data_IF_481170954676
#
_entry.id   IF_481170954676
#
_cell.length_a   1.000
_cell.length_b   1.000
_cell.length_c   1.000
_cell.angle_alpha   90.00
_cell.angle_beta   90.00
_cell.angle_gamma   90.00
#
_symmetry.space_group_name_H-M   'P 1'
#
loop_
_entity.id
_entity.type
_entity.pdbx_description
1 polymer ?
#
# COMPACT_ATOMS: atom_id res chain seq x y z
N UNK A 1 7.97 -27.72 19.87
CA UNK A 1 8.32 -28.48 18.26
C UNK A 1 7.79 -28.14 17.41
N UNK A 2 6.72 -28.63 16.81
CA UNK A 2 5.75 -28.38 15.47
C UNK A 2 5.90 -27.10 14.85
N UNK A 3 5.46 -25.93 15.59
CA UNK A 3 5.53 -24.41 15.39
C UNK A 3 7.02 -24.44 14.92
N UNK A 4 7.93 -24.97 15.62
CA UNK A 4 9.67 -24.34 15.53
C UNK A 4 10.30 -25.22 14.25
N UNK A 5 9.32 -26.40 14.01
CA UNK A 5 9.90 -27.01 12.44
C UNK A 5 9.30 -26.16 11.42
N UNK A 6 8.36 -26.06 11.54
CA UNK A 6 7.37 -25.04 10.40
C UNK A 6 8.05 -23.77 10.32
N UNK A 7 8.56 -22.83 11.29
CA UNK A 7 9.68 -21.75 11.19
C UNK A 7 10.39 -21.93 10.02
N UNK A 8 11.38 -23.05 10.50
CA UNK A 8 13.01 -23.04 10.18
C UNK A 8 12.72 -24.16 8.56
N UNK A 9 11.16 -24.41 8.53
CA UNK A 9 11.17 -24.56 6.88
C UNK A 9 10.94 -23.63 5.57
N UNK A 10 9.91 -23.15 6.67
CA UNK A 10 9.46 -21.74 6.21
C UNK A 10 10.99 -21.02 5.85
N UNK A 11 11.82 -20.86 6.45
CA UNK A 11 13.16 -19.84 6.07
C UNK A 11 13.64 -20.84 5.18
N UNK A 12 14.31 -21.97 4.69
CA UNK A 12 14.96 -22.74 4.15
C UNK A 12 13.92 -22.59 2.98
N UNK A 13 12.67 -22.73 2.73
CA UNK A 13 11.84 -22.23 1.75
C UNK A 13 11.77 -21.05 1.10
N UNK A 14 11.75 -20.32 2.15
CA UNK A 14 11.99 -18.27 1.54
C UNK A 14 13.33 -18.03 0.87
N UNK A 15 14.67 -18.56 1.55
CA UNK A 15 15.72 -18.28 0.72
C UNK A 15 15.66 -18.99 -0.25
N UNK A 16 15.84 -20.26 -0.47
CA UNK A 16 15.74 -20.61 -1.99
C UNK A 16 14.94 -19.75 -2.97
N UNK A 17 13.24 -19.67 -2.28
CA UNK A 17 12.64 -19.06 -3.14
C UNK A 17 13.49 -17.31 -4.27
N UNK A 18 13.87 -16.72 -3.05
CA UNK A 18 14.81 -15.43 -3.18
C UNK A 18 15.74 -15.45 -4.20
N UNK A 19 16.65 -16.53 -3.74
CA UNK A 19 17.96 -16.65 -4.47
C UNK A 19 17.66 -17.17 -5.87
N UNK A 20 16.29 -17.97 -6.73
CA UNK A 20 16.81 -19.40 -7.46
C UNK A 20 14.97 -18.47 -8.36
N UNK A 21 14.21 -17.79 -7.82
CA UNK A 21 12.95 -17.56 -8.58
C UNK A 21 13.16 -15.88 -8.98
N UNK A 22 13.19 -14.96 -10.41
CA UNK A 22 12.99 -14.18 -10.51
C UNK A 22 11.70 -13.57 -9.87
N UNK A 23 11.88 -12.28 -8.90
CA UNK A 23 10.47 -11.77 -8.80
C UNK A 23 9.52 -11.58 -9.83
N UNK A 24 8.51 -11.62 -9.55
CA UNK A 24 7.16 -11.35 -10.04
C UNK A 24 6.88 -9.65 -10.12
N UNK A 25 7.11 -9.66 -12.09
CA UNK A 25 6.92 -7.96 -11.93
C UNK A 25 5.53 -7.26 -11.66
N UNK A 26 6.40 -6.87 -10.57
CA UNK A 26 5.15 -5.60 -9.46
C UNK A 26 4.68 -4.65 -10.32
N UNK A 27 2.86 -4.31 -10.61
CA UNK A 27 2.66 -3.69 -11.35
C UNK A 27 3.11 -2.22 -10.44
N UNK A 28 4.08 -1.15 -11.05
CA UNK A 28 4.43 0.14 -10.62
C UNK A 28 3.45 1.69 -10.78
N UNK A 29 2.51 1.01 -11.01
CA UNK A 29 1.44 2.02 -11.51
C UNK A 29 0.86 2.97 -10.23
N UNK A 30 0.89 4.19 -10.23
CA UNK A 30 0.49 5.06 -8.54
C UNK A 30 -0.46 5.71 -9.93
N UNK A 31 -2.01 4.60 -9.09
CA UNK A 31 -3.23 5.22 -9.72
C UNK A 31 -3.92 6.21 -8.68
N UNK A 32 -3.99 7.44 -9.27
CA UNK A 32 -4.87 8.05 -8.49
C UNK A 32 -6.30 8.06 -7.91
N UNK A 33 -7.06 7.24 -9.24
CA UNK A 33 -8.03 6.66 -9.00
C UNK A 33 -8.53 5.33 -7.99
N UNK A 34 -7.06 4.88 -7.58
CA UNK A 34 -6.77 3.47 -6.71
C UNK A 34 -7.11 3.90 -5.07
N UNK A 35 -6.45 5.43 -5.17
CA UNK A 35 -5.83 5.71 -3.64
C UNK A 35 -6.96 6.13 -3.54
N UNK A 36 -7.52 6.96 -4.88
CA UNK A 36 -9.15 7.99 -4.13
C UNK A 36 -9.99 6.80 -3.75
N UNK A 37 -10.16 5.48 -3.91
CA UNK A 37 -10.67 4.66 -3.09
C UNK A 37 -10.58 4.06 -1.95
N UNK A 38 -8.89 4.27 -1.62
CA UNK A 38 -8.55 3.77 -0.63
C UNK A 38 -8.66 4.58 0.33
N UNK A 39 -8.61 6.19 -0.06
CA UNK A 39 -8.52 7.24 0.70
C UNK A 39 -10.14 7.19 1.58
N UNK A 40 -11.05 6.97 0.49
CA UNK A 40 -12.49 6.81 0.94
C UNK A 40 -13.03 5.66 2.09
N UNK A 41 -12.17 4.88 2.07
CA UNK A 41 -12.44 3.61 2.53
C UNK A 41 -11.69 3.96 3.94
N UNK A 42 -10.54 4.49 3.98
CA UNK A 42 -9.61 5.20 5.60
C UNK A 42 -10.57 5.69 6.31
N UNK A 43 -11.40 7.01 5.21
CA UNK A 43 -12.19 7.61 5.91
C UNK A 43 -12.98 7.24 6.53
N UNK A 44 -13.71 6.31 6.20
CA UNK A 44 -15.04 5.85 6.58
C UNK A 44 -14.36 4.98 8.01
N UNK A 45 -13.81 4.44 7.68
CA UNK A 45 -13.15 3.17 8.73
C UNK A 45 -12.74 3.90 10.41
N UNK A 46 -12.00 5.74 9.57
CA UNK A 46 -11.57 6.31 11.09
C UNK A 46 -13.08 6.87 11.36
N UNK A 47 -14.16 6.97 10.98
CA UNK A 47 -15.29 7.40 11.39
C UNK A 47 -16.09 6.70 12.38
N UNK A 48 -16.04 4.83 11.61
CA UNK A 48 -16.59 3.80 12.45
C UNK A 48 -16.06 2.97 13.68
N UNK A 49 -14.89 2.84 13.35
CA UNK A 49 -13.58 2.24 14.12
C UNK A 49 -13.42 3.43 15.45
N UNK A 50 -12.95 5.15 14.89
CA UNK A 50 -12.67 5.89 15.78
C UNK A 50 -11.09 5.68 16.18
N UNK A 51 -10.28 4.98 15.05
CA UNK A 51 -9.01 4.43 15.61
C UNK A 51 -8.15 5.43 14.73
N UNK A 52 -7.17 6.73 15.21
CA UNK A 52 -6.70 7.62 14.72
C UNK A 52 -5.68 7.21 13.64
N UNK A 53 -5.10 5.99 13.07
CA UNK A 53 -4.47 5.40 12.57
C UNK A 53 -4.87 5.79 11.26
N UNK A 54 -6.61 5.18 10.77
CA UNK A 54 -6.93 5.04 9.82
C UNK A 54 -6.87 6.87 9.36
N UNK A 55 -7.60 7.65 10.07
CA UNK A 55 -7.24 9.30 9.40
C UNK A 55 -5.77 9.66 9.52
N UNK A 56 -5.23 9.02 9.74
CA UNK A 56 -3.70 9.15 9.61
C UNK A 56 -3.07 8.63 8.23
N UNK A 57 -3.66 7.58 7.79
CA UNK A 57 -3.49 7.08 6.40
C UNK A 57 -3.80 7.69 5.15
N UNK A 58 -5.18 8.38 5.58
CA UNK A 58 -5.55 8.99 4.87
C UNK A 58 -5.37 10.30 4.03
N UNK A 59 -4.92 10.85 5.36
CA UNK A 59 -3.74 12.39 5.26
C UNK A 59 -2.66 12.13 4.38
N UNK A 60 -1.98 11.03 5.01
CA UNK A 60 -0.46 11.11 4.40
C UNK A 60 -0.55 10.55 2.88
N UNK A 61 -1.81 9.82 2.49
CA UNK A 61 -2.19 9.31 1.08
C UNK A 61 -2.53 10.73 0.18
N UNK A 62 -3.45 11.38 0.84
CA UNK A 62 -3.87 12.63 0.36
C UNK A 62 -2.71 13.86 0.28
N UNK A 63 -1.81 13.88 1.37
CA UNK A 63 -0.33 14.57 0.95
C UNK A 63 0.05 13.90 -0.28
N UNK A 64 0.62 12.95 -0.44
CA UNK A 64 1.54 11.85 -1.45
C UNK A 64 1.02 12.40 -3.05
N UNK A 65 -0.59 12.29 -3.15
CA UNK A 65 -1.63 12.85 -4.05
C UNK A 65 -1.24 13.98 -4.66
N UNK A 66 -1.33 15.02 -3.68
CA UNK A 66 -0.92 16.61 -3.48
C UNK A 66 0.56 16.64 -4.41
N UNK A 67 1.51 15.93 -3.84
CA UNK A 67 2.65 16.35 -3.92
C UNK A 67 3.13 15.67 -5.07
N UNK A 68 2.77 14.77 -5.96
CA UNK A 68 3.21 13.87 -7.06
C UNK A 68 2.42 13.26 -7.73
N UNK A 69 0.91 13.90 -7.23
CA UNK A 69 -0.09 13.30 -8.73
C UNK A 69 -0.91 14.56 -8.97
N UNK A 70 -0.74 15.80 -8.57
CA UNK A 70 -1.65 17.07 -9.07
C UNK A 70 -0.73 17.80 -9.24
N UNK A 71 -0.87 18.77 -10.47
CA UNK A 71 -0.53 19.90 -10.79
C UNK A 71 -1.78 20.91 -10.67
N UNK A 72 -0.48 21.83 -9.49
CA UNK A 72 -1.19 22.96 -9.29
C UNK A 72 -1.60 23.96 -10.02
N UNK A 73 -0.87 24.03 -11.13
CA UNK A 73 -0.97 24.93 -11.88
C UNK A 73 -2.68 24.97 -13.01
N UNK A 74 -2.48 23.44 -13.57
CA UNK A 74 -3.67 23.44 -13.99
C UNK A 74 -4.72 22.77 -13.64
N UNK A 75 -4.52 22.66 -12.20
CA UNK A 75 -5.79 22.16 -11.30
C UNK A 75 -5.84 20.60 -11.67
N UNK A 76 -4.76 19.89 -11.96
CA UNK A 76 -5.54 18.50 -12.57
C UNK A 76 -5.09 17.22 -12.08
N UNK A 77 -5.41 16.41 -11.60
CA UNK A 77 -4.96 15.40 -11.22
C UNK A 77 -4.28 14.85 -12.45
N UNK A 78 -3.13 13.93 -12.15
CA UNK A 78 -2.37 13.19 -12.69
C UNK A 78 -2.71 11.66 -12.79
N UNK A 79 -2.41 10.91 -13.83
CA UNK A 79 -2.60 9.78 -13.73
C UNK A 79 -4.19 9.06 -13.22
N UNK A 80 -5.00 9.74 -13.22
CA UNK A 80 -6.10 9.37 -12.83
C UNK A 80 -6.99 8.19 -13.65
#
# INVERSE_FOLDING_TARGET
QAREILTKCHEVLLAYRNENRPRPHRDEKFLASWNGLMISGLARAACVLQEPKYTRLAEQTIAFIRTHLFDLSSKRLLRA
#
